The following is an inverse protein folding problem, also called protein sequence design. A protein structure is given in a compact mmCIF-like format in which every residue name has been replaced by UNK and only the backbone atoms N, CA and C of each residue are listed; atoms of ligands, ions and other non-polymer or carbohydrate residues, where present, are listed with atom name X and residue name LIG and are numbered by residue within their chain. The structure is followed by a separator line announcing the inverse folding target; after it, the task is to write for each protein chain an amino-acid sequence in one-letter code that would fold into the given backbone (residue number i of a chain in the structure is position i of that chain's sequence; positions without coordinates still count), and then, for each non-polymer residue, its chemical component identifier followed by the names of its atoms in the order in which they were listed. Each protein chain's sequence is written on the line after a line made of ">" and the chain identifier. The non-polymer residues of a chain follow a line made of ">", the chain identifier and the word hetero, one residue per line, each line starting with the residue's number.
data_IF_164836188678
#
_entry.id   IF_164836188678
#
_cell.length_a   1.000
_cell.length_b   1.000
_cell.length_c   1.000
_cell.angle_alpha   90.00
_cell.angle_beta   90.00
_cell.angle_gamma   90.00
#
_symmetry.space_group_name_H-M   'P 1'
#
loop_
_entity.id
_entity.type
_entity.pdbx_description
1 polymer ?
#
# COMPACT_ATOMS: atom_id res chain seq x y z
N UNK A 1 0.06 -1.40 -14.73
CA UNK A 1 1.16 -0.81 -14.21
C UNK A 1 2.55 -1.74 -14.99
N UNK A 2 3.58 -0.79 -15.21
CA UNK A 2 4.70 -1.72 -15.70
C UNK A 2 6.00 -1.57 -14.85
N UNK A 3 6.85 -2.53 -15.64
CA UNK A 3 7.88 -2.70 -15.02
C UNK A 3 9.06 -3.00 -15.66
N UNK A 4 10.45 -2.13 -15.58
CA UNK A 4 11.62 -2.22 -16.59
C UNK A 4 12.56 -3.04 -15.47
N UNK A 5 13.64 -3.64 -16.21
CA UNK A 5 14.60 -4.04 -15.72
C UNK A 5 16.21 -3.67 -16.32
N UNK A 6 15.75 -3.38 -17.29
CA UNK A 6 16.86 -3.05 -18.30
C UNK A 6 16.78 -1.77 -18.73
N UNK A 7 17.23 -0.59 -17.35
CA UNK A 7 16.95 0.59 -17.40
C UNK A 7 16.15 1.78 -18.86
N UNK A 8 14.78 1.03 -18.36
CA UNK A 8 13.55 1.63 -19.86
C UNK A 8 13.66 1.66 -21.20
N UNK A 9 14.70 0.49 -21.83
CA UNK A 9 14.45 -0.11 -22.76
C UNK A 9 13.19 -1.16 -23.45
N UNK A 10 12.90 -1.86 -22.26
CA UNK A 10 11.85 -2.78 -22.04
C UNK A 10 10.83 -2.61 -21.25
N UNK A 11 9.96 -2.29 -21.08
CA UNK A 11 8.42 -2.70 -20.33
C UNK A 11 7.62 -3.33 -20.36
N UNK A 12 7.08 -3.86 -19.08
CA UNK A 12 6.76 -5.38 -18.93
C UNK A 12 5.09 -4.87 -18.26
N UNK A 13 4.00 -5.33 -18.56
CA UNK A 13 2.90 -5.42 -17.68
C UNK A 13 2.61 -6.26 -16.45
N UNK A 14 2.95 -5.58 -15.36
CA UNK A 14 2.57 -6.31 -14.19
C UNK A 14 1.71 -5.63 -13.42
N UNK A 15 0.29 -5.48 -13.69
CA UNK A 15 -0.62 -5.07 -13.07
C UNK A 15 -1.82 -6.84 -12.58
N UNK A 16 -1.85 -5.99 -11.30
CA UNK A 16 -2.69 -7.68 -10.51
C UNK A 16 -3.44 -7.35 -11.65
N UNK A 17 -3.73 -8.99 -11.64
CA UNK A 17 -5.11 -9.75 -12.46
C UNK A 17 -6.24 -9.07 -11.81
N UNK A 18 -6.67 -9.01 -10.27
CA UNK A 18 -7.58 -8.38 -9.58
C UNK A 18 -7.78 -7.45 -9.30
N UNK A 19 -7.02 -6.42 -9.79
CA UNK A 19 -7.11 -4.97 -9.55
C UNK A 19 -8.11 -4.42 -10.07
N UNK A 20 -9.18 -3.40 -9.15
CA UNK A 20 -10.51 -3.25 -9.74
C UNK A 20 -10.15 -2.32 -10.79
N UNK A 21 -10.96 -2.33 -11.73
CA UNK A 21 -11.27 -1.60 -13.28
C UNK A 21 -11.64 0.10 -12.74
N UNK A 22 -11.20 0.99 -13.45
CA UNK A 22 -10.49 1.82 -13.17
C UNK A 22 -10.34 2.30 -11.77
N UNK A 23 -9.91 1.41 -10.81
CA UNK A 23 -8.71 1.79 -10.17
C UNK A 23 -8.06 2.64 -10.32
N UNK A 24 -7.39 3.86 -9.45
CA UNK A 24 -6.49 4.44 -9.21
C UNK A 24 -5.47 4.31 -8.39
N UNK A 25 -4.17 3.26 -9.21
CA UNK A 25 -3.17 3.41 -8.30
C UNK A 25 -2.95 4.93 -7.86
N UNK A 26 -2.91 4.95 -6.72
CA UNK A 26 -2.33 5.92 -5.74
C UNK A 26 -1.49 6.54 -4.87
N UNK A 27 -0.50 5.04 -4.70
CA UNK A 27 1.17 4.82 -4.40
C UNK A 27 1.77 3.87 -4.79
N UNK A 28 2.85 3.50 -5.31
CA UNK A 28 3.90 2.57 -5.37
C UNK A 28 4.90 2.78 -4.49
N UNK A 29 5.62 2.14 -3.79
CA UNK A 29 6.57 2.03 -2.70
C UNK A 29 7.34 0.86 -2.80
N UNK A 30 8.66 0.73 -3.37
CA UNK A 30 10.30 0.05 -3.67
C UNK A 30 9.99 -0.74 -2.28
N UNK A 31 10.68 -1.83 -2.07
CA UNK A 31 11.12 -2.22 -0.70
C UNK A 31 12.86 -1.88 -0.49
N UNK A 32 13.12 -1.22 0.98
CA UNK A 32 14.50 -0.83 1.60
C UNK A 32 15.05 -2.33 1.44
N UNK A 33 14.34 -3.27 1.58
CA UNK A 33 15.16 -4.62 1.61
C UNK A 33 14.96 -5.41 0.88
N UNK A 34 14.17 -5.48 -0.09
CA UNK A 34 13.80 -6.30 -1.41
C UNK A 34 13.91 -5.83 -2.86
N UNK A 35 14.91 -5.89 -3.53
CA UNK A 35 14.55 -5.46 -4.89
C UNK A 35 13.39 -5.75 -5.68
N UNK A 36 13.10 -7.26 -5.88
CA UNK A 36 11.68 -7.44 -6.00
C UNK A 36 10.32 -7.25 -5.46
N UNK A 37 10.56 -6.76 -4.49
CA UNK A 37 9.37 -6.55 -3.29
C UNK A 37 8.95 -5.11 -3.70
N UNK A 38 7.33 -4.94 -3.76
CA UNK A 38 6.94 -4.07 -3.76
C UNK A 38 5.60 -3.78 -3.27
N UNK A 39 5.08 -2.13 -2.48
CA UNK A 39 3.42 -2.44 -2.12
C UNK A 39 3.03 -1.38 -2.85
N UNK A 40 1.75 -1.55 -3.35
CA UNK A 40 0.96 -0.45 -3.85
C UNK A 40 -0.80 -0.31 -3.57
N UNK A 41 -1.10 0.55 -3.19
CA UNK A 41 -2.47 1.14 -2.71
C UNK A 41 -3.26 1.67 -3.65
N UNK A 42 -4.48 1.42 -4.22
CA UNK A 42 -5.22 1.95 -5.25
C UNK A 42 -6.90 2.02 -4.46
N UNK A 43 -7.61 3.37 -5.10
CA UNK A 43 -8.69 3.47 -4.88
C UNK A 43 -9.55 4.12 -6.07
N UNK A 44 -10.68 4.03 -5.48
CA UNK A 44 -11.67 4.56 -6.73
C UNK A 44 -13.19 5.47 -5.68
N UNK A 45 -12.94 6.10 -4.67
CA UNK A 45 -14.19 6.66 -4.00
C UNK A 45 -14.64 7.41 -4.71
N UNK A 46 -14.72 8.22 -5.96
CA UNK A 46 -15.57 8.81 -6.91
C UNK A 46 -16.22 7.80 -7.87
N UNK A 47 -16.06 6.48 -7.98
CA UNK A 47 -17.17 5.59 -7.85
C UNK A 47 -17.57 4.97 -6.76
N UNK A 48 -18.23 5.29 -5.81
CA UNK A 48 -18.92 5.18 -4.66
C UNK A 48 -18.06 3.75 -4.34
N UNK A 49 -16.66 3.77 -4.18
CA UNK A 49 -15.86 2.03 -3.53
C UNK A 49 -14.84 2.46 -2.85
N UNK A 50 -15.10 2.38 -1.63
CA UNK A 50 -14.53 2.71 -0.21
C UNK A 50 -13.62 1.58 0.26
N UNK A 51 -13.61 0.19 -0.72
CA UNK A 51 -13.05 -1.05 0.23
C UNK A 51 -11.23 -0.49 -0.19
N UNK A 52 -10.58 -1.41 1.19
CA UNK A 52 -8.94 -1.23 1.15
C UNK A 52 -8.63 -2.40 0.08
N UNK A 53 -7.59 -1.71 -0.71
CA UNK A 53 -6.85 -2.28 -1.64
C UNK A 53 -5.17 -2.09 -1.14
N UNK A 54 -4.71 -2.87 -1.13
CA UNK A 54 -3.25 -2.41 -1.40
C UNK A 54 -2.86 -4.50 -1.63
N UNK A 55 -2.13 -4.32 -2.28
CA UNK A 55 -1.22 -5.17 -3.38
C UNK A 55 0.70 -5.41 -2.72
N UNK A 56 0.47 -6.35 -2.67
CA UNK A 56 2.41 -6.73 -2.42
C UNK A 56 3.19 -7.68 -3.22
N UNK A 57 4.06 -7.58 -4.25
CA UNK A 57 4.80 -8.37 -4.95
C UNK A 57 6.03 -9.04 -4.33
N UNK A 58 6.79 -9.98 -4.71
CA UNK A 58 7.45 -10.24 -4.22
C UNK A 58 8.96 -10.58 -5.15
N UNK A 59 8.61 -10.55 -6.63
CA UNK A 59 9.06 -10.90 -7.91
C UNK A 59 9.04 -9.88 -8.76
N UNK A 60 9.10 -8.76 -8.75
CA UNK A 60 8.92 -7.75 -10.11
C UNK A 60 7.88 -7.71 -10.70
N UNK A 61 6.86 -7.97 -9.57
CA UNK A 61 5.11 -7.81 -9.81
C UNK A 61 4.76 -8.81 -10.68
N UNK A 62 5.44 -10.32 -11.27
CA UNK A 62 5.24 -11.73 -11.60
C UNK A 62 3.38 -11.74 -10.93
N UNK A 63 3.94 -11.69 -9.70
CA UNK A 63 2.73 -12.19 -8.84
C UNK A 63 2.34 -11.21 -7.94
N UNK A 64 1.28 -11.49 -7.74
CA UNK A 64 0.81 -10.31 -6.90
C UNK A 64 -0.23 -11.04 -5.53
N UNK A 65 -0.12 -10.61 -3.99
CA UNK A 65 -0.94 -10.75 -3.06
C UNK A 65 -1.47 -9.53 -2.88
N UNK A 66 -3.37 -9.76 -2.49
CA UNK A 66 -3.81 -8.81 -1.59
C UNK A 66 -3.65 -8.44 -0.20
N UNK A 67 -3.49 -7.72 0.29
CA UNK A 67 -2.37 -7.65 1.99
C UNK A 67 -3.81 -6.79 2.59
N UNK A 68 -5.08 -6.86 2.46
CA UNK A 68 -5.74 -5.66 3.56
C UNK A 68 -6.66 -6.40 5.06
N UNK A 69 -6.07 -7.66 5.78
CA UNK A 69 -6.89 -8.47 6.20
C UNK A 69 -7.23 -7.16 7.97
N UNK A 70 -7.78 -7.41 8.27
CA UNK A 70 -7.78 -6.53 9.71
C UNK A 70 -7.94 -4.89 9.34
N UNK A 71 -8.25 -4.36 7.93
CA UNK A 71 -8.23 -3.09 8.00
C UNK A 71 -10.05 -2.92 6.94
N UNK A 72 -10.63 -2.03 7.71
CA UNK A 72 -11.79 -1.80 7.43
C UNK A 72 -12.70 -1.91 6.19
N UNK A 73 -13.96 -2.31 5.68
CA UNK A 73 -14.47 -2.84 4.37
C UNK A 73 -14.78 -1.60 4.20
N UNK A 74 -14.82 -0.27 4.51
CA UNK A 74 -15.52 0.83 4.25
C UNK A 74 -14.09 1.74 4.24
N UNK A 75 -12.37 1.41 4.53
CA UNK A 75 -11.58 2.20 4.68
C UNK A 75 -10.67 2.12 3.33
N UNK A 76 -10.78 3.02 2.24
CA UNK A 76 -10.41 2.81 1.51
C UNK A 76 -8.62 3.55 1.58
N UNK A 77 -7.55 2.87 1.08
CA UNK A 77 -6.12 3.09 1.35
C UNK A 77 -5.90 4.67 0.10
N UNK A 78 -5.26 5.52 0.99
CA UNK A 78 -4.53 6.51 0.20
C UNK A 78 -3.13 6.40 -0.26
N UNK A 79 -2.45 5.56 1.12
CA UNK A 79 -1.05 5.32 0.89
C UNK A 79 -0.54 3.77 2.09
N UNK A 80 0.43 3.25 1.08
CA UNK A 80 0.87 1.97 1.84
C UNK A 80 2.51 2.21 1.73
N UNK A 81 3.66 1.84 2.99
CA UNK A 81 4.96 2.26 3.31
C UNK A 81 5.48 1.04 3.94
N UNK A 82 6.92 0.72 3.65
CA UNK A 82 7.14 -0.21 4.14
C UNK A 82 8.16 0.74 5.50
N UNK A 83 8.80 0.30 6.97
CA UNK A 83 9.48 1.42 7.13
C UNK A 83 10.76 0.59 6.91
N UNK A 84 11.57 2.14 6.55
CA UNK A 84 12.89 1.32 6.09
C UNK A 84 14.12 0.71 6.97
N UNK A 85 13.74 1.29 8.21
CA UNK A 85 14.52 0.67 9.54
C UNK A 85 14.39 -0.80 9.85
N UNK A 86 12.89 -1.22 9.72
CA UNK A 86 12.56 -2.53 10.42
C UNK A 86 11.33 -3.28 9.22
N UNK A 87 12.41 -4.21 8.43
CA UNK A 87 11.69 -5.06 7.47
C UNK A 87 10.15 -5.75 7.95
N UNK A 88 9.33 -6.05 7.01
CA UNK A 88 8.07 -6.28 7.36
C UNK A 88 7.12 -5.42 8.46
N UNK A 89 7.61 -3.74 9.39
CA UNK A 89 6.50 -3.08 9.40
C UNK A 89 6.38 -2.43 7.96
N UNK A 90 5.16 -2.29 7.94
CA UNK A 90 4.12 -1.07 6.99
C UNK A 90 3.07 -0.41 7.62
N UNK A 91 2.87 0.76 7.10
CA UNK A 91 1.62 1.72 7.50
C UNK A 91 0.95 2.09 6.29
N UNK A 92 -0.46 1.95 6.74
CA UNK A 92 -1.49 2.42 5.59
C UNK A 92 -2.13 3.52 6.24
N UNK A 93 -2.26 4.56 5.36
CA UNK A 93 -3.03 6.09 5.54
C UNK A 93 -4.82 5.93 5.11
N UNK A 94 -5.10 5.77 5.40
CA UNK A 94 -7.01 5.23 5.06
C UNK A 94 -7.74 6.44 4.61
N UNK A 95 -9.16 6.28 4.69
CA UNK A 95 -10.14 7.49 4.50
C UNK A 95 -10.22 7.54 6.24
N UNK A 96 -10.09 6.58 7.49
CA UNK A 96 -10.58 6.24 8.52
C UNK A 96 -9.39 6.38 9.53
N UNK A 97 -8.17 7.30 9.79
CA UNK A 97 -6.93 6.82 9.64
C UNK A 97 -5.85 6.22 9.72
N UNK A 98 -5.15 5.19 10.15
CA UNK A 98 -3.87 4.84 10.02
C UNK A 98 -3.88 3.48 10.56
N UNK A 99 -3.59 2.53 9.48
CA UNK A 99 -2.93 0.76 10.43
C UNK A 99 -1.67 0.49 10.28
N UNK A 100 -1.26 0.09 11.21
CA UNK A 100 0.24 -0.66 11.28
C UNK A 100 -0.05 -1.97 11.09
N UNK A 101 0.79 -2.70 10.23
CA UNK A 101 1.06 -4.25 9.82
C UNK A 101 2.15 -4.39 10.57
N UNK A 102 2.67 -5.50 11.58
CA UNK A 102 3.83 -5.93 11.73
C UNK A 102 4.79 -7.48 11.18
N UNK A 103 3.89 -7.81 10.17
CA UNK A 103 3.93 -9.11 9.69
C UNK A 103 3.60 -8.92 8.07
N UNK A 104 4.36 -7.69 7.60
CA UNK A 104 4.44 -7.67 6.42
C UNK A 104 3.28 -7.36 5.34
N UNK A 105 1.94 -6.80 5.66
CA UNK A 105 0.75 -6.78 5.08
C UNK A 105 -0.15 -8.03 5.81
N UNK A 106 0.33 -9.13 6.20
CA UNK A 106 -0.65 -10.09 6.53
C UNK A 106 -2.06 -9.69 7.44
N UNK A 107 -1.29 -8.80 8.32
CA UNK A 107 -2.82 -8.44 9.32
C UNK A 107 -2.77 -7.23 9.55
N UNK A 108 -3.71 -6.69 9.57
CA UNK A 108 -3.68 -4.72 9.93
C UNK A 108 -4.10 -4.64 11.05
N UNK A 109 -4.03 -3.55 12.22
CA UNK A 109 -4.43 -3.35 13.64
C UNK A 109 -4.65 -1.57 13.34
N UNK A 110 -5.50 -1.27 13.60
CA UNK A 110 -5.80 0.03 13.39
C UNK A 110 -4.50 0.86 14.75
N UNK A 111 -3.69 1.57 14.41
CA UNK A 111 -3.20 2.87 15.40
C UNK A 111 -4.17 3.86 15.74
N UNK A 112 -4.65 3.33 17.28
CA UNK A 112 -5.19 4.41 17.21
C UNK A 112 -4.53 5.27 18.76
N UNK A 113 -4.07 6.71 18.05
CA UNK A 113 -3.58 7.66 18.95
C UNK A 113 -4.38 8.95 19.26
N UNK A 114 -5.27 8.25 19.83
CA UNK A 114 -6.25 9.11 20.07
C UNK A 114 -6.59 10.43 18.64
N UNK A 115 -6.23 9.79 17.39
CA UNK A 115 -7.02 10.78 16.76
C UNK A 115 -8.23 10.30 16.02
N UNK A 116 -8.85 12.11 15.86
CA UNK A 116 -10.45 12.26 15.62
C UNK A 116 -10.17 10.84 13.80
N UNK A 117 -11.74 10.71 13.72
CA UNK A 117 -12.01 9.44 12.03
C UNK A 117 -11.41 10.73 11.25
N UNK A 118 -10.91 10.95 10.69
CA UNK A 118 -10.62 11.56 9.79
C UNK A 118 -9.39 11.39 8.28
N UNK A 119 -9.64 11.76 7.19
CA UNK A 119 -8.86 11.34 5.97
C UNK A 119 -7.22 11.58 6.15
N UNK A 120 -6.56 10.22 6.26
CA UNK A 120 -5.48 10.82 5.80
C UNK A 120 -4.86 10.19 4.31
N UNK A 121 -4.13 11.53 4.00
CA UNK A 121 -4.30 11.61 2.56
C UNK A 121 -2.86 11.26 1.48
N UNK A 122 -1.85 10.73 3.25
CA UNK A 122 -0.42 10.32 3.34
C UNK A 122 0.28 9.63 4.35
N UNK A 123 1.03 9.65 3.87
CA UNK A 123 1.62 8.22 5.44
C UNK A 123 3.48 8.95 4.95
N UNK A 124 4.20 9.15 5.52
CA UNK A 124 5.55 9.80 5.47
C UNK A 124 6.04 9.17 7.06
N UNK A 125 7.15 8.03 6.49
CA UNK A 125 7.95 7.36 7.53
C UNK A 125 9.45 7.96 7.10
N UNK A 126 9.78 9.22 8.22
CA UNK A 126 11.02 9.63 8.00
C UNK A 126 11.58 9.52 9.22
N UNK A 127 12.90 9.27 9.35
CA UNK A 127 13.64 8.27 10.53
C UNK A 127 13.39 8.81 11.83
N UNK A 128 13.03 7.81 12.58
CA UNK A 128 12.09 7.97 13.52
C UNK A 128 11.00 8.80 14.16
N UNK A 129 10.36 9.19 13.47
CA UNK A 129 9.25 9.97 13.26
C UNK A 129 7.99 9.26 12.25
N UNK A 130 6.69 9.07 12.33
CA UNK A 130 5.51 9.04 11.60
C UNK A 130 4.71 10.57 11.56
N UNK A 131 4.75 11.27 9.94
CA UNK A 131 4.68 12.34 9.77
C UNK A 131 2.83 12.00 8.89
N UNK A 132 2.13 12.45 9.41
CA UNK A 132 0.86 12.12 8.95
C UNK A 132 0.25 13.73 8.14
#
# INVERSE_FOLDING_TARGET
>A
MHVTRDGGESWTDVTPPDMPEFGRVSQIDASAFDAGRAYISVRKPLLDDFRPYIWKTSDYGQTWTKIVDGIRDDAYVNAVREDPNREGLLYAGTNHGVYVSYDDGASWQELNMGLPDLPITNVVVEHNELAV
#
